data_IF_849113162471
#
_entry.id   IF_849113162471
#
_cell.length_a   1.000
_cell.length_b   1.000
_cell.length_c   1.000
_cell.angle_alpha   90.00
_cell.angle_beta   90.00
_cell.angle_gamma   90.00
#
_symmetry.space_group_name_H-M   'P 1'
#
loop_
_entity.id
_entity.type
_entity.pdbx_description
1 polymer ?
#
# COMPACT_ATOMS: atom_id res chain seq x y z
N UNK A 1 -17.77 -7.63 10.13
CA UNK A 1 -18.04 -8.96 10.45
C UNK A 1 -17.16 -8.81 11.63
N UNK A 2 -17.37 -9.87 12.95
CA UNK A 2 -16.36 -9.89 13.98
C UNK A 2 -15.11 -10.60 13.37
N UNK A 3 -14.59 -10.10 13.04
CA UNK A 3 -12.99 -10.60 12.56
C UNK A 3 -12.49 -11.60 13.07
N UNK A 4 -11.39 -12.92 12.82
CA UNK A 4 -10.52 -13.65 13.17
C UNK A 4 -9.66 -12.83 14.66
N UNK A 5 -8.98 -12.87 15.32
CA UNK A 5 -8.23 -12.64 16.20
C UNK A 5 -6.80 -12.60 15.50
N UNK A 6 -6.41 -11.38 15.60
CA UNK A 6 -5.15 -10.92 14.84
C UNK A 6 -4.01 -11.61 15.26
N UNK A 7 -4.07 -12.18 16.36
CA UNK A 7 -2.70 -12.81 17.12
C UNK A 7 -2.75 -14.34 16.44
N UNK A 8 -3.98 -14.88 15.40
CA UNK A 8 -3.98 -15.96 14.85
C UNK A 8 -3.53 -15.62 13.47
N UNK A 9 -4.49 -14.78 13.04
CA UNK A 9 -3.90 -14.21 11.40
C UNK A 9 -3.39 -13.58 11.03
N UNK A 10 -2.38 -13.05 12.18
CA UNK A 10 -1.34 -11.99 11.33
C UNK A 10 0.01 -12.62 11.41
N UNK A 11 1.05 -12.49 10.31
CA UNK A 11 1.98 -12.95 10.06
C UNK A 11 3.00 -12.04 10.49
N UNK A 12 3.72 -12.14 11.38
CA UNK A 12 5.19 -11.75 11.42
C UNK A 12 6.27 -11.66 10.65
N UNK A 13 6.44 -10.37 9.78
CA UNK A 13 7.53 -10.58 8.67
C UNK A 13 8.76 -10.81 9.46
N UNK A 14 9.69 -11.75 9.64
CA UNK A 14 11.33 -11.54 10.29
C UNK A 14 12.07 -10.81 9.27
N UNK A 15 12.55 -9.57 9.67
CA UNK A 15 13.61 -8.63 8.80
C UNK A 15 14.73 -8.99 9.26
N UNK A 16 16.10 -8.66 8.97
CA UNK A 16 17.50 -8.71 9.51
C UNK A 16 17.46 -7.52 10.43
N UNK A 17 18.46 -7.85 11.30
CA UNK A 17 18.64 -6.74 12.73
C UNK A 17 19.50 -5.66 12.02
N UNK A 18 19.95 -5.80 10.69
CA UNK A 18 20.77 -4.86 10.47
C UNK A 18 20.10 -4.21 8.67
N UNK A 19 19.09 -4.60 8.90
CA UNK A 19 18.70 -3.38 7.47
C UNK A 19 17.16 -2.55 7.71
N UNK A 20 18.11 -1.18 6.89
CA UNK A 20 17.85 0.01 7.41
C UNK A 20 16.61 0.08 6.84
N UNK A 21 15.31 1.31 7.34
CA UNK A 21 14.72 1.57 6.32
C UNK A 21 14.92 2.30 5.09
N UNK A 22 14.06 2.05 4.41
CA UNK A 22 14.31 2.52 2.83
C UNK A 22 13.02 3.52 2.23
N UNK A 23 13.06 4.91 2.62
CA UNK A 23 12.32 5.91 1.50
C UNK A 23 12.80 5.86 -0.04
N UNK A 24 12.01 5.35 -0.54
CA UNK A 24 12.15 5.65 -2.05
C UNK A 24 11.21 6.61 -2.37
N UNK A 25 12.11 7.79 -3.44
CA UNK A 25 11.43 8.62 -4.06
C UNK A 25 10.67 8.71 -5.12
N UNK A 26 9.37 9.51 -4.49
CA UNK A 26 8.47 10.11 -5.45
C UNK A 26 8.74 9.95 -6.74
N UNK A 27 8.24 8.85 -7.86
CA UNK A 27 7.97 8.87 -8.87
C UNK A 27 7.31 9.83 -9.37
N UNK A 28 7.51 11.01 -11.10
CA UNK A 28 6.18 11.41 -11.35
C UNK A 28 5.76 10.63 -12.44
N UNK A 29 4.29 10.53 -12.12
CA UNK A 29 2.98 10.49 -13.15
C UNK A 29 2.03 10.98 -13.64
N UNK A 30 1.86 10.54 -14.87
CA UNK A 30 0.93 11.38 -15.29
C UNK A 30 -0.41 11.49 -14.69
N UNK A 31 -1.00 13.04 -14.85
CA UNK A 31 -2.20 13.45 -13.94
C UNK A 31 -3.37 12.11 -14.10
N UNK A 32 -3.45 11.77 -15.24
CA UNK A 32 -4.62 10.46 -15.37
C UNK A 32 -4.35 9.38 -14.81
N UNK A 33 -3.25 8.89 -14.57
CA UNK A 33 -2.79 7.68 -13.91
C UNK A 33 -2.62 7.90 -12.15
N UNK A 34 -2.62 9.31 -12.12
CA UNK A 34 -2.31 9.39 -10.30
C UNK A 34 -4.30 9.62 -9.68
N UNK A 35 -5.32 10.01 -10.97
CA UNK A 35 -6.49 10.21 -10.31
C UNK A 35 -6.87 8.60 -10.15
N UNK A 36 -6.82 7.91 -11.09
CA UNK A 36 -7.09 6.16 -10.68
C UNK A 36 -6.49 5.66 -10.07
N UNK A 37 -5.07 5.59 -9.39
CA UNK A 37 -4.72 5.37 -8.22
C UNK A 37 -5.20 5.99 -7.16
N UNK A 38 -5.41 7.02 -7.14
CA UNK A 38 -6.20 7.79 -5.81
C UNK A 38 -7.51 6.97 -5.69
N UNK A 39 -8.44 6.81 -6.38
CA UNK A 39 -9.52 5.87 -6.50
C UNK A 39 -9.63 4.80 -5.76
N UNK A 40 -8.53 3.72 -6.21
CA UNK A 40 -8.38 2.25 -6.28
C UNK A 40 -7.51 2.70 -4.26
N UNK A 41 -6.83 3.47 -4.00
CA UNK A 41 -6.85 3.61 -2.50
C UNK A 41 -7.67 3.95 -1.91
N UNK A 42 -8.39 4.61 -2.22
CA UNK A 42 -9.64 5.19 -1.60
C UNK A 42 -10.66 3.98 -1.17
N UNK A 43 -11.32 2.90 -1.93
CA UNK A 43 -11.70 1.96 -2.25
C UNK A 43 -11.30 0.47 -1.29
N UNK A 44 -9.47 0.66 -1.47
CA UNK A 44 -9.21 -0.05 -0.69
C UNK A 44 -9.10 0.51 1.16
N UNK A 45 -8.77 1.34 1.20
CA UNK A 45 -9.19 2.00 2.56
C UNK A 45 -10.12 2.14 3.21
N UNK A 46 -11.28 2.31 2.06
CA UNK A 46 -13.09 2.11 3.02
C UNK A 46 -13.41 0.79 3.15
N UNK A 47 -12.52 -0.04 2.24
CA UNK A 47 -12.41 -1.59 2.17
C UNK A 47 -12.13 -2.21 3.88
N UNK A 48 -11.36 -1.10 4.81
CA UNK A 48 -10.31 -1.36 5.71
C UNK A 48 -9.09 -2.15 5.22
N UNK A 49 -8.83 -2.43 4.35
CA UNK A 49 -7.66 -3.10 3.89
C UNK A 49 -6.01 -2.06 3.81
N UNK A 50 -6.34 -0.77 3.92
CA UNK A 50 -5.32 0.39 3.85
C UNK A 50 -5.48 0.91 5.49
N UNK A 51 -4.51 1.28 6.13
CA UNK A 51 -4.71 2.06 7.27
C UNK A 51 -3.75 3.50 7.18
N UNK A 52 -3.88 4.03 7.65
CA UNK A 52 -2.66 5.62 7.80
C UNK A 52 -1.83 5.25 8.83
N UNK A 53 -0.86 5.94 8.42
CA UNK A 53 0.77 5.21 9.11
C UNK A 53 0.87 6.61 9.27
N UNK A 54 1.59 7.22 10.71
CA UNK A 54 2.43 8.28 10.82
C UNK A 54 3.69 8.12 10.64
N UNK A 55 4.41 8.95 10.22
CA UNK A 55 6.36 9.13 10.75
C UNK A 55 7.04 7.52 9.94
N UNK A 56 6.53 7.14 8.85
CA UNK A 56 7.04 5.64 8.38
C UNK A 56 8.58 5.76 8.15
N UNK A 57 9.53 5.64 8.45
CA UNK A 57 10.53 5.52 7.87
C UNK A 57 10.86 4.82 6.76
N UNK A 58 9.94 3.74 6.57
CA UNK A 58 9.50 2.57 5.22
C UNK A 58 8.34 3.48 4.09
N UNK A 59 9.06 3.92 2.81
CA UNK A 59 7.90 4.70 1.86
C UNK A 59 8.62 3.80 0.55
N UNK A 60 7.73 2.69 -0.16
CA UNK A 60 7.56 2.42 -1.29
C UNK A 60 6.72 3.43 -2.50
N UNK A 61 7.22 3.00 -3.47
CA UNK A 61 6.66 3.92 -4.86
C UNK A 61 5.61 2.74 -5.14
N UNK A 62 4.03 3.34 -5.54
CA UNK A 62 3.04 2.76 -6.35
C UNK A 62 3.12 2.62 -7.93
N UNK A 63 3.02 1.60 -8.30
CA UNK A 63 3.45 1.06 -9.87
C UNK A 63 2.03 0.78 -9.93
N UNK A 64 1.23 1.91 -10.77
CA UNK A 64 0.09 1.17 -11.65
C UNK A 64 0.30 0.25 -12.97
N UNK A 65 -0.43 -0.91 -12.86
CA UNK A 65 -0.27 -2.18 -13.65
C UNK A 65 -1.71 -2.20 -14.48
N UNK A 66 -2.06 -2.02 -15.95
CA UNK A 66 -3.19 -2.05 -16.05
C UNK A 66 -3.71 -3.59 -16.31
N UNK A 67 -4.72 -3.89 -15.57
CA UNK A 67 -5.12 -5.12 -15.97
C UNK A 67 -5.82 -5.18 -17.39
N UNK A 68 -6.05 -6.64 -17.72
CA UNK A 68 -6.55 -7.16 -18.69
C UNK A 68 -7.95 -6.40 -19.54
N UNK A 69 -8.68 -6.13 -18.48
CA UNK A 69 -9.92 -4.93 -18.77
C UNK A 69 -9.75 -3.76 -18.70
N UNK A 70 -8.48 -3.35 -18.84
CA UNK A 70 -8.01 -1.92 -19.29
C UNK A 70 -8.34 -1.20 -18.22
N UNK A 71 -8.66 -1.89 -16.76
CA UNK A 71 -8.97 -0.60 -15.52
C UNK A 71 -7.36 -0.69 -14.79
N UNK A 72 -7.16 0.37 -14.46
CA UNK A 72 -5.91 0.42 -13.75
C UNK A 72 -6.27 0.54 -12.02
#
# INVERSE_FOLDING_TARGET
MPGLSTDIVVHHLLIRQDCKPVQQKLRRMRPDIVLKIKDEVKKQFDAGFLQEVKYSEWVANIVPVPKKDGKV
#
